data_IF_911197584764
#
_entry.id   IF_911197584764
#
_cell.length_a   1.000
_cell.length_b   1.000
_cell.length_c   1.000
_cell.angle_alpha   90.00
_cell.angle_beta   90.00
_cell.angle_gamma   90.00
#
_symmetry.space_group_name_H-M   'P 1'
#
loop_
_entity.id
_entity.type
_entity.pdbx_description
1 polymer ?
#
# COMPACT_ATOMS: atom_id res chain seq x y z
N UNK A 1 83.13 -13.16 -12.44
CA UNK A 1 83.38 -11.46 -12.56
C UNK A 1 82.38 -11.37 -12.81
N UNK A 2 81.41 -10.46 -11.57
CA UNK A 2 80.40 -9.32 -11.28
C UNK A 2 80.20 -9.74 -9.68
N UNK A 3 80.59 -7.86 -9.13
CA UNK A 3 79.77 -7.88 -8.05
C UNK A 3 78.97 -6.84 -7.78
N UNK A 4 77.98 -6.71 -6.64
CA UNK A 4 77.38 -5.17 -7.02
C UNK A 4 75.98 -5.26 -7.05
N UNK A 5 74.96 -5.13 -5.88
CA UNK A 5 74.30 -4.33 -5.01
C UNK A 5 73.13 -5.21 -4.24
N UNK A 6 73.59 -5.02 -2.96
CA UNK A 6 72.97 -4.02 -1.73
C UNK A 6 71.32 -3.46 -2.02
N UNK A 7 70.65 -3.93 -0.25
CA UNK A 7 69.64 -3.17 0.13
C UNK A 7 68.73 -3.29 -0.89
N UNK A 8 67.20 -3.50 -0.23
CA UNK A 8 66.33 -2.93 0.59
C UNK A 8 65.39 -3.18 1.09
N UNK A 9 64.96 -3.55 2.13
CA UNK A 9 63.49 -3.73 2.70
C UNK A 9 62.49 -4.26 2.14
N UNK A 10 62.05 -5.08 3.15
CA UNK A 10 60.24 -5.11 3.44
C UNK A 10 59.22 -5.51 2.55
N UNK A 11 58.51 -7.08 3.01
CA UNK A 11 57.77 -7.05 2.52
C UNK A 11 57.17 -8.23 3.31
N UNK A 12 56.12 -7.77 4.32
CA UNK A 12 55.49 -9.04 5.44
C UNK A 12 54.01 -8.89 4.64
N UNK A 13 53.37 -9.32 4.83
CA UNK A 13 51.39 -9.47 4.86
C UNK A 13 50.79 -9.59 3.93
N UNK A 14 50.19 -10.01 3.37
CA UNK A 14 48.65 -10.62 3.08
C UNK A 14 48.32 -11.75 2.55
N UNK A 15 47.70 -12.01 4.01
CA UNK A 15 46.98 -13.41 3.32
C UNK A 15 45.65 -13.08 4.60
N UNK A 16 44.47 -12.35 3.62
CA UNK A 16 43.65 -11.86 4.13
C UNK A 16 42.46 -12.50 3.73
N UNK A 17 41.78 -13.41 4.47
CA UNK A 17 40.28 -14.37 4.00
C UNK A 17 39.06 -13.40 3.61
N UNK A 18 38.58 -14.54 2.57
CA UNK A 18 37.26 -14.29 1.86
C UNK A 18 35.92 -14.25 3.46
N UNK A 19 35.52 -13.29 3.52
CA UNK A 19 34.39 -13.15 4.77
C UNK A 19 33.04 -11.83 4.27
N UNK A 20 33.00 -11.96 3.23
CA UNK A 20 31.69 -10.67 2.72
C UNK A 20 30.41 -11.18 2.94
N UNK A 21 30.28 -11.25 4.54
CA UNK A 21 28.88 -11.80 4.46
C UNK A 21 27.60 -10.50 3.87
N UNK A 22 27.11 -11.95 3.43
CA UNK A 22 25.48 -11.06 2.96
C UNK A 22 24.83 -10.48 4.00
N UNK A 23 24.67 -9.18 3.85
CA UNK A 23 23.69 -8.28 4.58
C UNK A 23 22.73 -8.48 4.13
N UNK A 24 21.80 -9.23 4.13
CA UNK A 24 20.21 -9.11 3.74
C UNK A 24 19.60 -8.17 5.18
N UNK A 25 19.57 -7.09 4.95
CA UNK A 25 18.79 -6.10 5.58
C UNK A 25 17.11 -5.88 5.51
N UNK A 26 17.07 -7.28 6.17
CA UNK A 26 15.88 -7.71 6.66
C UNK A 26 15.58 -6.56 8.08
N UNK A 27 15.29 -4.84 7.66
CA UNK A 27 14.93 -4.07 8.57
C UNK A 27 14.52 -4.44 10.07
N UNK A 28 14.51 -4.35 11.09
CA UNK A 28 14.71 -4.38 12.20
C UNK A 28 13.29 -4.64 13.09
N UNK A 29 12.47 -4.18 12.81
CA UNK A 29 10.71 -4.85 12.76
C UNK A 29 10.21 -3.64 14.29
N UNK A 30 11.29 -2.56 14.50
CA UNK A 30 10.47 -1.78 15.48
C UNK A 30 10.46 -0.54 15.51
N UNK A 31 11.01 -0.16 13.78
CA UNK A 31 10.14 0.91 13.63
C UNK A 31 9.18 1.11 13.03
N UNK A 32 8.31 1.94 13.59
CA UNK A 32 6.80 2.14 12.80
C UNK A 32 6.96 2.81 12.07
N UNK A 33 7.37 2.40 10.55
CA UNK A 33 7.29 2.92 9.39
C UNK A 33 6.48 2.12 8.35
N UNK A 34 6.13 3.37 7.11
CA UNK A 34 5.08 2.08 6.43
C UNK A 34 6.04 2.09 5.31
N UNK A 35 5.99 1.28 4.45
CA UNK A 35 7.41 1.13 3.76
C UNK A 35 6.74 1.93 2.49
N UNK A 36 7.53 2.36 1.25
CA UNK A 36 7.50 3.21 0.55
C UNK A 36 7.00 2.40 -0.32
N UNK A 37 5.89 3.56 -1.68
CA UNK A 37 5.39 2.62 -2.90
C UNK A 37 6.16 3.25 -3.87
N UNK A 38 6.28 2.90 -5.06
CA UNK A 38 7.75 3.71 -6.27
C UNK A 38 6.17 4.59 -7.14
N UNK A 39 6.63 5.62 -7.39
CA UNK A 39 5.19 6.45 -7.72
C UNK A 39 4.13 6.86 -7.02
N UNK A 40 4.37 6.98 -5.79
CA UNK A 40 3.37 7.31 -4.80
C UNK A 40 3.84 7.81 -3.95
N UNK A 41 3.42 9.45 -3.40
CA UNK A 41 3.84 10.03 -2.48
C UNK A 41 2.67 10.10 -1.27
N UNK A 42 3.03 10.50 0.00
CA UNK A 42 2.35 11.35 1.02
C UNK A 42 1.17 10.08 1.49
N UNK A 43 1.42 8.71 1.16
CA UNK A 43 0.16 7.71 0.85
C UNK A 43 -0.35 8.07 2.55
N UNK A 44 -1.70 8.39 3.65
CA UNK A 44 -2.10 8.60 4.20
C UNK A 44 -3.94 7.77 4.84
N UNK A 45 -3.65 7.42 5.77
CA UNK A 45 -5.12 7.33 6.55
C UNK A 45 -5.64 8.36 7.13
N UNK A 46 -6.64 8.19 7.56
CA UNK A 46 -7.47 9.29 8.87
C UNK A 46 -8.62 9.19 8.20
N UNK A 47 -9.15 9.50 9.49
CA UNK A 47 -10.54 9.34 9.81
C UNK A 47 -11.11 10.73 9.79
N UNK A 48 -11.51 11.15 9.26
CA UNK A 48 -12.66 12.58 9.51
C UNK A 48 -13.68 12.51 9.27
N UNK A 49 -14.03 12.49 10.83
CA UNK A 49 -15.28 12.37 11.56
C UNK A 49 -15.53 11.21 10.91
N UNK A 50 -17.09 10.06 10.62
CA UNK A 50 -17.30 8.93 10.05
C UNK A 50 -17.03 8.32 9.09
N UNK A 51 -15.91 8.95 8.06
CA UNK A 51 -15.35 8.72 7.16
C UNK A 51 -13.69 8.67 7.06
N UNK A 52 -13.31 7.05 6.63
CA UNK A 52 -12.06 6.68 6.46
C UNK A 52 -11.53 7.11 5.31
N UNK A 53 -10.58 8.32 5.46
CA UNK A 53 -9.83 8.99 4.22
C UNK A 53 -8.51 8.54 3.95
N UNK A 54 -8.73 7.87 3.12
CA UNK A 54 -7.08 7.24 2.38
C UNK A 54 -6.76 8.37 1.18
N UNK A 55 -5.68 9.03 1.30
CA UNK A 55 -4.65 9.82 0.29
C UNK A 55 -3.79 9.32 -0.16
N UNK A 56 -3.69 9.48 -1.49
CA UNK A 56 -2.13 9.56 -1.87
C UNK A 56 -1.73 10.59 -3.49
N UNK A 57 -0.55 10.71 -3.72
CA UNK A 57 -0.14 11.71 -4.52
C UNK A 57 0.53 10.44 -5.87
N UNK A 58 -0.17 10.65 -6.68
CA UNK A 58 0.83 10.03 -7.86
C UNK A 58 1.66 10.72 -8.95
N UNK A 59 2.98 10.70 -8.79
CA UNK A 59 3.78 11.40 -9.27
C UNK A 59 3.88 11.60 -10.66
N UNK A 60 3.38 10.36 -11.48
CA UNK A 60 3.73 10.04 -12.96
C UNK A 60 2.24 10.15 -13.76
N UNK A 61 1.02 10.44 -12.70
CA UNK A 61 0.03 10.97 -13.64
C UNK A 61 -0.52 12.55 -13.58
N UNK A 62 -0.64 13.37 -14.48
CA UNK A 62 -1.48 14.59 -14.69
C UNK A 62 -2.61 14.32 -15.19
N UNK A 63 -3.22 15.41 -14.37
CA UNK A 63 -4.64 16.24 -15.01
C UNK A 63 -4.39 17.35 -14.84
N UNK A 64 -5.55 17.56 -15.65
CA UNK A 64 -5.67 19.37 -15.75
C UNK A 64 -6.89 19.70 -15.18
N UNK A 65 -7.69 18.41 -14.59
CA UNK A 65 -8.76 18.71 -13.18
C UNK A 65 -9.47 18.01 -13.14
N UNK A 66 -9.86 18.07 -11.46
CA UNK A 66 -10.71 16.74 -10.32
C UNK A 66 -11.98 16.46 -10.83
N UNK A 67 -12.09 15.08 -10.92
CA UNK A 67 -13.15 14.77 -10.84
C UNK A 67 -13.77 13.61 -9.21
N UNK A 68 -14.75 13.20 -9.62
CA UNK A 68 -15.29 12.39 -8.13
C UNK A 68 -16.64 11.90 -8.56
N UNK A 69 -16.15 10.55 -8.12
CA UNK A 69 -17.03 9.17 -8.71
C UNK A 69 -17.46 8.64 -7.52
N UNK A 70 -18.55 8.14 -7.61
CA UNK A 70 -19.52 7.33 -6.41
C UNK A 70 -19.02 5.87 -6.42
N UNK A 71 -19.08 5.57 -5.29
CA UNK A 71 -18.23 3.94 -5.68
C UNK A 71 -19.86 3.30 -5.32
N UNK A 72 -19.89 2.25 -6.15
CA UNK A 72 -21.28 1.66 -6.62
C UNK A 72 -21.28 0.74 -5.55
N UNK A 73 -22.79 0.91 -5.24
CA UNK A 73 -23.07 0.21 -3.62
C UNK A 73 -22.07 0.51 -2.42
N UNK A 74 -21.74 1.83 -2.31
CA UNK A 74 -21.25 2.39 -1.42
C UNK A 74 -22.02 3.89 -1.41
N UNK A 75 -23.57 4.39 -1.12
CA UNK A 75 -23.89 5.39 -1.10
C UNK A 75 -23.42 6.45 -0.04
N UNK A 76 -22.39 6.53 0.79
CA UNK A 76 -21.71 7.99 0.80
C UNK A 76 -20.53 7.52 1.27
N UNK A 77 -19.83 6.94 0.24
CA UNK A 77 -18.28 6.89 -0.22
C UNK A 77 -18.77 7.34 -1.82
N UNK A 78 -17.23 7.93 -2.02
CA UNK A 78 -16.69 8.43 -3.12
C UNK A 78 -15.20 8.27 -3.54
N UNK A 79 -14.92 8.63 -4.44
CA UNK A 79 -13.34 8.57 -5.19
C UNK A 79 -13.33 10.07 -5.55
N UNK A 80 -12.14 10.26 -5.30
CA UNK A 80 -11.99 12.02 -6.08
C UNK A 80 -10.78 11.95 -6.37
N UNK A 81 -10.30 12.53 -7.57
CA UNK A 81 -9.16 12.38 -8.22
C UNK A 81 -8.72 13.42 -8.66
N UNK A 82 -7.55 14.72 -8.37
CA UNK A 82 -7.48 15.89 -8.44
C UNK A 82 -5.89 16.39 -8.85
N UNK A 83 -5.83 17.12 -9.73
CA UNK A 83 -4.31 17.15 -9.56
C UNK A 83 -3.73 18.19 -8.20
N UNK A 84 -2.51 17.73 -7.60
CA UNK A 84 -1.99 18.18 -6.15
C UNK A 84 -1.57 19.66 -6.52
N UNK A 85 -1.80 20.65 -5.69
CA UNK A 85 -1.85 21.55 -5.49
C UNK A 85 -0.36 21.72 -4.92
N UNK A 86 0.22 20.87 -4.10
CA UNK A 86 1.67 21.28 -3.62
C UNK A 86 2.86 20.34 -4.19
N UNK A 87 2.14 19.92 -5.04
CA UNK A 87 3.33 19.28 -6.67
C UNK A 87 2.68 19.11 -7.82
N UNK A 88 3.47 18.79 -8.62
CA UNK A 88 2.89 19.03 -10.06
C UNK A 88 2.25 16.85 -10.47
N UNK A 89 1.98 16.10 -9.77
CA UNK A 89 1.26 14.91 -9.30
C UNK A 89 -0.36 15.60 -9.35
N UNK A 90 -0.95 14.09 -9.05
CA UNK A 90 -2.12 14.11 -8.85
C UNK A 90 -2.88 13.04 -7.25
N UNK A 91 -3.88 13.62 -6.83
CA UNK A 91 -4.19 13.19 -5.81
C UNK A 91 -5.10 12.67 -6.27
N UNK A 92 -5.08 11.27 -5.33
CA UNK A 92 -6.50 10.45 -5.26
C UNK A 92 -6.85 10.74 -3.80
N UNK A 93 -7.87 10.94 -3.77
CA UNK A 93 -8.60 10.74 -1.99
C UNK A 93 -10.10 9.70 -2.41
N UNK A 94 -9.72 8.46 -1.30
CA UNK A 94 -11.12 8.15 -0.92
C UNK A 94 -11.71 7.85 0.34
N UNK A 95 -13.05 8.56 0.16
CA UNK A 95 -13.69 8.59 1.35
C UNK A 95 -14.46 7.62 1.36
N UNK A 96 -14.31 6.92 2.54
CA UNK A 96 -15.26 5.66 2.89
C UNK A 96 -15.96 5.72 3.77
N UNK A 97 -17.63 6.09 4.13
CA UNK A 97 -18.18 6.09 5.28
C UNK A 97 -18.30 4.89 6.24
N UNK A 98 -17.97 5.11 7.12
CA UNK A 98 -17.97 3.80 8.00
C UNK A 98 -19.56 3.17 8.28
N UNK A 99 -20.88 4.00 7.54
CA UNK A 99 -21.93 3.67 7.63
C UNK A 99 -22.31 2.51 6.56
N UNK A 100 -20.96 2.90 5.51
CA UNK A 100 -21.15 1.70 4.33
C UNK A 100 -20.34 0.52 4.43
N UNK A 101 -19.42 0.89 5.32
CA UNK A 101 -18.48 -0.21 5.51
C UNK A 101 -19.29 -1.55 6.73
N UNK A 102 -20.47 -0.10 7.35
CA UNK A 102 -21.10 -1.62 8.72
C UNK A 102 -22.29 -2.11 7.76
N UNK A 103 -22.72 -1.97 6.44
CA UNK A 103 -23.84 -2.34 6.38
C UNK A 103 -23.67 -3.60 5.56
N UNK A 104 -24.39 -4.62 6.99
CA UNK A 104 -24.71 -6.15 6.79
C UNK A 104 -25.12 -6.19 5.09
N UNK A 105 -25.99 -5.74 4.24
CA UNK A 105 -26.08 -5.75 2.56
C UNK A 105 -24.70 -5.97 1.84
N UNK A 106 -23.95 -5.74 2.30
CA UNK A 106 -22.32 -5.67 1.36
C UNK A 106 -22.18 -6.46 1.43
N UNK A 107 -22.52 -7.40 3.23
CA UNK A 107 -21.66 -8.49 3.41
C UNK A 107 -22.08 -9.92 2.53
N UNK A 108 -23.15 -9.91 1.17
CA UNK A 108 -23.58 -10.75 0.35
C UNK A 108 -23.52 -10.36 -0.51
N UNK A 109 -22.45 -9.51 -0.97
CA UNK A 109 -21.77 -8.87 -1.69
C UNK A 109 -20.94 -10.79 -2.74
N UNK A 110 -20.71 -11.27 -3.81
CA UNK A 110 -19.86 -12.17 -3.92
C UNK A 110 -18.72 -11.87 -3.86
N UNK A 111 -18.04 -13.05 -3.48
CA UNK A 111 -16.55 -12.94 -2.78
C UNK A 111 -15.97 -12.56 -3.97
N UNK A 112 -14.62 -11.96 -4.28
CA UNK A 112 -13.46 -11.77 -5.15
C UNK A 112 -12.25 -11.74 -4.63
N UNK A 113 -11.38 -11.98 -5.40
CA UNK A 113 -10.05 -11.73 -5.50
C UNK A 113 -9.14 -10.85 -5.60
N UNK A 114 -7.79 -10.96 -5.51
CA UNK A 114 -7.35 -9.72 -6.36
C UNK A 114 -7.66 -9.39 -7.91
N UNK A 115 -7.65 -8.55 -8.67
CA UNK A 115 -7.67 -8.74 -9.82
C UNK A 115 -6.50 -9.53 -10.43
N UNK A 116 -6.95 -10.19 -11.29
CA UNK A 116 -5.94 -11.18 -12.27
C UNK A 116 -5.90 -12.90 -11.20
N UNK A 117 -7.15 -12.67 -10.09
CA UNK A 117 -7.59 -14.08 -9.63
C UNK A 117 -6.67 -14.61 -8.48
N UNK A 118 -5.62 -13.46 -8.17
CA UNK A 118 -4.61 -13.79 -6.97
C UNK A 118 -5.61 -13.74 -5.76
N UNK A 119 -5.38 -14.83 -4.62
CA UNK A 119 -5.92 -14.58 -3.08
C UNK A 119 -5.07 -13.17 -2.42
N UNK A 120 -6.19 -12.27 -1.79
CA UNK A 120 -6.03 -11.54 -1.00
C UNK A 120 -4.85 -12.18 0.34
N UNK A 121 -3.71 -11.31 0.27
CA UNK A 121 -2.75 -11.66 1.23
C UNK A 121 -3.72 -10.98 2.67
N UNK A 122 -3.69 -12.02 3.56
CA UNK A 122 -3.80 -11.77 4.67
C UNK A 122 -5.43 -11.85 5.00
N UNK A 123 -6.12 -12.32 4.33
CA UNK A 123 -7.50 -12.78 4.08
C UNK A 123 -7.29 -14.46 4.13
N UNK A 124 -7.83 -14.97 5.27
CA UNK A 124 -8.58 -16.81 5.12
C UNK A 124 -9.35 -16.68 3.66
N UNK A 125 -8.67 -18.17 3.44
CA UNK A 125 -9.85 -17.78 2.21
C UNK A 125 -9.56 -17.41 0.62
N UNK A 126 -8.89 -15.85 0.61
CA UNK A 126 -8.22 -15.16 -0.43
C UNK A 126 -9.08 -14.70 -1.02
N UNK A 127 -10.00 -14.20 -0.29
CA UNK A 127 -11.42 -13.92 -0.78
C UNK A 127 -12.39 -12.82 0.40
N UNK A 128 -12.71 -11.60 -0.56
CA UNK A 128 -13.82 -11.19 0.20
C UNK A 128 -15.19 -10.76 -0.47
N UNK A 129 -16.15 -10.70 0.07
CA UNK A 129 -17.30 -9.65 -0.51
C UNK A 129 -16.81 -8.59 -1.46
N UNK A 130 -16.95 -8.31 -2.29
CA UNK A 130 -15.94 -6.98 -2.89
C UNK A 130 -17.06 -6.13 -4.31
N UNK A 131 -16.83 -4.78 -4.24
CA UNK A 131 -17.13 -3.93 -5.84
C UNK A 131 -16.24 -3.61 -6.34
N UNK A 132 -15.65 -4.68 -7.22
CA UNK A 132 -14.49 -4.04 -8.49
C UNK A 132 -15.45 -2.85 -8.99
N UNK A 133 -14.39 -1.76 -9.60
CA UNK A 133 -15.26 -0.89 -10.46
C UNK A 133 -13.94 0.24 -11.53
N UNK A 134 -13.81 0.29 -12.37
CA UNK A 134 -13.21 0.97 -13.29
C UNK A 134 -13.81 2.57 -13.84
N UNK A 135 -12.85 3.59 -13.41
CA UNK A 135 -12.76 4.55 -13.96
C UNK A 135 -11.95 5.18 -14.56
N UNK A 136 -12.01 6.14 -15.77
CA UNK A 136 -11.18 6.24 -16.86
C UNK A 136 -9.53 5.94 -17.12
N UNK A 137 -8.77 6.34 -15.33
CA UNK A 137 -7.71 6.47 -15.51
C UNK A 137 -7.14 5.20 -14.68
N UNK A 138 -8.21 4.28 -14.09
CA UNK A 138 -7.56 3.45 -13.38
C UNK A 138 -8.54 2.46 -13.27
N UNK A 139 -8.59 1.13 -13.86
CA UNK A 139 -8.72 -0.08 -14.45
C UNK A 139 -8.94 -0.73 -13.42
N UNK A 140 -10.25 -1.43 -13.03
CA UNK A 140 -9.95 -2.65 -12.36
C UNK A 140 -9.81 -1.97 -10.78
N UNK A 141 -10.21 -1.17 -10.27
CA UNK A 141 -10.24 -0.50 -8.45
C UNK A 141 -11.40 -1.75 -8.23
N UNK A 142 -11.09 -2.08 -6.71
CA UNK A 142 -11.47 -2.77 -5.98
C UNK A 142 -12.06 -2.85 -4.72
N UNK A 143 -12.91 -2.52 -3.70
CA UNK A 143 -13.23 -2.25 -2.90
C UNK A 143 -13.47 -3.25 -2.23
N UNK A 144 -12.75 -4.19 -0.70
CA UNK A 144 -13.37 -5.58 -0.06
C UNK A 144 -13.36 -4.96 1.19
N UNK A 145 -14.99 -5.96 1.43
CA UNK A 145 -15.57 -5.83 2.74
C UNK A 145 -15.69 -7.09 3.58
N UNK A 146 -14.81 -7.59 4.50
CA UNK A 146 -14.89 -8.84 5.30
C UNK A 146 -15.60 -7.96 6.62
N UNK A 147 -15.72 -9.20 7.76
CA UNK A 147 -16.53 -8.66 8.86
C UNK A 147 -15.42 -8.13 9.87
N UNK A 148 -14.20 -8.16 9.81
CA UNK A 148 -13.24 -7.62 10.31
C UNK A 148 -12.36 -6.58 9.69
N UNK A 149 -12.58 -6.45 8.45
CA UNK A 149 -11.42 -5.99 7.52
C UNK A 149 -12.29 -5.51 6.36
N UNK A 150 -11.46 -4.22 5.64
CA UNK A 150 -11.92 -3.27 4.82
C UNK A 150 -10.70 -3.09 3.88
N UNK A 151 -11.27 -3.62 2.40
CA UNK A 151 -9.80 -3.38 1.18
C UNK A 151 -10.16 -2.41 0.70
N UNK A 152 -8.92 -1.70 0.05
CA UNK A 152 -8.94 -1.04 -1.44
C UNK A 152 -7.95 -1.53 -2.16
N UNK A 153 -8.13 -2.09 -3.34
CA UNK A 153 -7.21 -2.26 -4.46
C UNK A 153 -6.99 -1.28 -5.27
N UNK A 154 -5.73 -0.68 -5.94
CA UNK A 154 -5.57 0.99 -6.47
C UNK A 154 -4.71 0.20 -7.48
N UNK A 155 -4.80 0.10 -8.56
CA UNK A 155 -4.22 -0.48 -9.50
C UNK A 155 -3.40 0.51 -9.46
N UNK A 156 -2.11 0.22 -9.73
CA UNK A 156 -1.01 0.93 -10.25
C UNK A 156 0.03 0.66 -11.81
N UNK A 157 1.11 1.78 -12.26
CA UNK A 157 1.76 0.60 -13.24
C UNK A 157 3.07 0.64 -12.74
N UNK A 158 3.44 -0.89 -13.08
CA UNK A 158 5.09 -1.41 -12.87
C UNK A 158 5.52 -1.06 -10.93
N UNK A 159 5.37 -1.50 -10.37
CA UNK A 159 5.46 -1.57 -8.73
C UNK A 159 7.44 -2.27 -9.35
N UNK A 160 8.42 -2.81 -10.21
CA UNK A 160 8.99 -3.47 -10.52
C UNK A 160 9.80 -4.51 -9.21
N UNK A 161 8.66 -5.04 -8.89
CA UNK A 161 8.65 -5.95 -8.16
C UNK A 161 8.48 -7.68 -9.34
N UNK A 162 8.52 -7.69 -9.97
CA UNK A 162 7.84 -8.83 -11.19
C UNK A 162 6.43 -9.09 -10.58
N UNK A 163 6.46 -10.11 -10.71
CA UNK A 163 5.11 -10.89 -10.34
C UNK A 163 4.53 -11.65 -8.66
N UNK A 164 5.61 -10.72 -7.59
CA UNK A 164 5.89 -11.04 -6.31
C UNK A 164 4.79 -10.10 -5.99
N UNK A 165 4.52 -10.66 -4.44
CA UNK A 165 3.64 -9.62 -3.47
C UNK A 165 4.41 -9.20 -2.12
N UNK A 166 4.70 -8.15 -2.07
CA UNK A 166 5.32 -7.59 -0.81
C UNK A 166 3.98 -7.37 0.55
N UNK A 167 3.78 -7.77 1.44
CA UNK A 167 3.19 -7.22 2.17
C UNK A 167 3.68 -7.29 3.30
N UNK A 168 3.48 -5.90 3.94
CA UNK A 168 3.93 -5.05 5.46
C UNK A 168 3.01 -4.59 6.01
N UNK A 169 3.05 -4.17 7.28
CA UNK A 169 2.62 -3.76 8.28
C UNK A 169 2.00 -1.96 7.92
N UNK A 170 0.87 -1.88 7.78
CA UNK A 170 0.63 -0.39 7.71
C UNK A 170 0.10 0.50 8.82
N UNK A 171 0.96 1.80 9.16
CA UNK A 171 0.67 2.51 10.33
C UNK A 171 0.48 3.74 10.38
N UNK A 172 -0.42 4.40 11.27
CA UNK A 172 -0.81 6.25 11.32
C UNK A 172 -0.10 6.84 12.67
N UNK A 173 1.13 6.96 12.41
CA UNK A 173 1.57 7.68 13.70
C UNK A 173 2.31 6.33 14.03
N UNK A 174 2.60 6.08 15.16
CA UNK A 174 2.77 4.69 15.81
C UNK A 174 1.97 3.70 16.44
N UNK A 175 0.58 3.80 15.39
CA UNK A 175 -0.50 2.66 15.84
C UNK A 175 -0.25 1.93 14.45
N UNK A 176 -0.61 0.48 14.99
CA UNK A 176 -0.78 -0.41 13.28
C UNK A 176 -2.31 -0.17 13.54
N UNK A 177 -2.41 -0.32 12.15
CA UNK A 177 -4.42 -0.17 11.52
C UNK A 177 -4.32 -1.07 10.65
N UNK A 178 -3.43 -1.87 10.17
CA UNK A 178 -3.80 -2.98 9.07
C UNK A 178 -2.39 -3.44 8.09
N UNK A 179 -2.62 -3.34 6.96
CA UNK A 179 -1.71 -4.03 6.37
C UNK A 179 -1.75 -3.38 4.77
N UNK A 180 -0.37 -2.97 4.00
CA UNK A 180 -0.32 -2.46 3.03
C UNK A 180 0.70 -3.77 2.27
N UNK A 181 -0.01 -3.99 1.18
CA UNK A 181 0.46 -5.22 0.21
C UNK A 181 1.12 -4.34 -1.67
N UNK A 182 2.44 -4.57 -1.77
CA UNK A 182 2.72 -4.27 -3.16
C UNK A 182 2.06 -5.26 -4.06
N UNK A 183 1.55 -5.09 -4.80
CA UNK A 183 1.13 -6.65 -5.77
C UNK A 183 1.93 -6.20 -7.11
N UNK A 184 2.64 -6.97 -7.33
CA UNK A 184 3.00 -7.05 -8.89
C UNK A 184 2.82 -7.54 -9.97
N UNK A 185 2.81 -7.35 -11.16
CA UNK A 185 1.79 -8.10 -12.83
C UNK A 185 2.01 -9.85 -12.53
N UNK A 186 0.71 -9.64 -13.01
CA UNK A 186 0.61 -10.83 -13.12
C UNK A 186 1.52 -11.91 -14.35
N UNK A 187 0.71 -13.06 -14.59
CA UNK A 187 1.34 -13.87 -16.06
C UNK A 187 1.55 -13.29 -17.33
N UNK A 188 0.42 -12.32 -16.94
CA UNK A 188 0.28 -11.65 -18.24
C UNK A 188 1.01 -9.82 -18.33
N UNK A 189 1.51 -10.04 -17.46
CA UNK A 189 2.15 -8.37 -17.08
C UNK A 189 1.32 -7.38 -16.64
N UNK A 190 -0.36 -7.73 -16.35
CA UNK A 190 -1.01 -7.02 -15.89
C UNK A 190 -1.35 -7.18 -14.15
N UNK A 191 -2.41 -6.12 -14.46
CA UNK A 191 -3.21 -6.01 -12.28
C UNK A 191 -1.77 -5.92 -11.34
N UNK A 192 -1.16 -5.20 -11.65
CA UNK A 192 -0.07 -4.72 -10.46
C UNK A 192 -1.00 -3.46 -9.95
N UNK A 193 -0.33 -3.36 -8.43
CA UNK A 193 -1.41 -2.78 -7.58
C UNK A 193 -0.99 -2.69 -6.36
N UNK A 194 -1.70 -1.48 -5.53
CA UNK A 194 -1.33 -1.18 -4.14
C UNK A 194 -2.66 -2.34 -3.75
N UNK A 195 -2.33 -3.04 -2.69
CA UNK A 195 -3.98 -2.99 -1.41
C UNK A 195 -3.57 -2.93 -0.26
N UNK A 196 -4.66 -2.02 -0.15
CA UNK A 196 -4.51 -1.47 1.24
C UNK A 196 -5.43 -2.19 2.11
N UNK A 197 -5.12 -3.25 3.27
CA UNK A 197 -6.21 -3.59 4.23
C UNK A 197 -6.28 -3.06 5.79
N UNK A 198 -7.42 -2.68 6.07
CA UNK A 198 -7.48 -1.86 6.98
C UNK A 198 -8.49 -2.74 7.64
N UNK A 199 -7.66 -3.22 9.62
CA UNK A 199 -8.63 -3.72 10.59
C UNK A 199 -9.38 -2.79 11.14
N UNK A 200 -11.28 -3.24 10.40
CA UNK A 200 -11.67 -3.08 11.38
C UNK A 200 -12.11 -3.78 13.05
N UNK A 201 -10.92 -4.13 13.29
CA UNK A 201 -11.62 -4.38 14.88
C UNK A 201 -12.43 -3.32 16.21
N UNK A 202 -13.08 -4.02 16.70
CA UNK A 202 -13.73 -2.99 17.64
C UNK A 202 -12.55 -1.76 18.54
N UNK A 203 -11.39 -2.30 18.61
CA UNK A 203 -10.20 -1.30 19.29
C UNK A 203 -9.71 -0.21 18.61
N UNK A 204 -10.18 -0.79 17.10
CA UNK A 204 -9.83 0.42 16.05
C UNK A 204 -11.09 1.42 15.30
N UNK A 205 -12.22 0.44 15.56
CA UNK A 205 -13.48 1.52 15.94
C UNK A 205 -13.29 2.30 17.08
N UNK A 206 -12.90 1.99 17.94
CA UNK A 206 -13.20 2.60 19.42
C UNK A 206 -12.09 3.59 19.39
N UNK A 207 -11.01 3.57 18.99
CA UNK A 207 -10.26 4.55 18.60
C UNK A 207 -10.66 5.73 17.50
N UNK A 208 -10.84 5.53 16.70
CA UNK A 208 -11.90 6.17 15.84
C UNK A 208 -12.59 6.58 16.22
N UNK A 209 -13.87 6.06 16.50
CA UNK A 209 -14.96 6.89 17.34
C UNK A 209 -14.75 7.95 18.59
N UNK A 210 -13.54 7.57 19.30
CA UNK A 210 -12.51 8.78 20.11
C UNK A 210 -12.25 9.51 19.83
N UNK A 211 -11.53 9.36 18.16
CA UNK A 211 -11.18 10.53 17.73
C UNK A 211 -12.37 11.82 17.09
N UNK A 212 -12.82 10.94 16.56
CA UNK A 212 -14.61 11.53 15.92
C UNK A 212 -15.17 12.21 17.24
N UNK A 213 -15.17 11.92 18.16
CA UNK A 213 -16.04 12.74 19.70
C UNK A 213 -15.17 13.32 19.88
N UNK A 214 -14.07 14.14 19.57
CA UNK A 214 -13.45 14.85 19.98
C UNK A 214 -13.57 16.11 18.46
N UNK A 215 -14.47 16.29 17.68
CA UNK A 215 -14.60 17.20 16.80
C UNK A 215 -16.28 16.99 16.87
N UNK A 216 -17.18 16.65 17.72
CA UNK A 216 -18.59 16.96 18.08
C UNK A 216 -18.35 17.29 19.38
#
# INVERSE_FOLDING_TARGET
MMKIFSNTKALVLSVALTAGVLSTSCGDGTSSSNIQVPGVNNMSVTLVQDNVLISMVFQNLQLDGGLRYNIPKYPNSYLEISPDLQSAGTLMAISVSLKDVFNTSLQTLDPATLPGGRSLPGVAGGRLPAVAFSIEKFKNMSFYLGPKLFGVFIPVKSLGIGNSIITARYYTGSNRIGNISLVGEDANGENAGILLMLDMSSSVQSQLKSVAKKYN
#
